data_IF_357073612027
#
_entry.id   IF_357073612027
#
_cell.length_a   1.000
_cell.length_b   1.000
_cell.length_c   1.000
_cell.angle_alpha   90.00
_cell.angle_beta   90.00
_cell.angle_gamma   90.00
#
_symmetry.space_group_name_H-M   'P 1'
#
loop_
_entity.id
_entity.type
_entity.pdbx_description
1 polymer ?
#
# COMPACT_ATOMS: atom_id res chain seq x y z
N UNK A 1 -24.68 -49.98 38.67
CA UNK A 1 -23.06 -49.31 38.25
C UNK A 1 -23.34 -48.69 36.31
N UNK A 2 -24.15 -47.64 36.04
CA UNK A 2 -24.17 -47.44 35.07
C UNK A 2 -23.62 -46.33 34.36
N UNK A 3 -22.10 -45.99 33.46
CA UNK A 3 -21.88 -45.11 33.38
C UNK A 3 -22.52 -44.67 32.18
N UNK A 4 -22.45 -43.17 32.60
CA UNK A 4 -22.84 -42.48 31.19
C UNK A 4 -21.75 -41.96 30.63
N UNK A 5 -21.87 -42.15 28.86
CA UNK A 5 -21.37 -41.81 28.22
C UNK A 5 -21.98 -40.27 27.44
N UNK A 6 -20.31 -39.58 28.62
CA UNK A 6 -20.62 -38.18 27.72
C UNK A 6 -19.74 -38.04 26.29
N UNK A 7 -21.09 -37.51 25.42
CA UNK A 7 -20.51 -36.76 23.88
C UNK A 7 -20.58 -35.22 23.99
N UNK A 8 -18.94 -35.31 24.04
CA UNK A 8 -18.59 -33.57 24.13
C UNK A 8 -18.39 -33.72 22.27
N UNK A 9 -19.18 -32.96 22.09
CA UNK A 9 -19.06 -32.47 20.46
C UNK A 9 -18.64 -31.38 20.31
N UNK A 10 -17.45 -31.17 19.59
CA UNK A 10 -16.17 -30.38 19.51
C UNK A 10 -16.56 -29.36 18.17
N UNK A 11 -17.27 -27.83 18.98
CA UNK A 11 -17.40 -27.27 17.93
C UNK A 11 -16.42 -26.64 17.37
N UNK A 12 -15.80 -26.45 16.30
CA UNK A 12 -14.70 -25.90 15.82
C UNK A 12 -15.24 -24.53 15.34
N UNK A 13 -14.45 -23.40 16.06
CA UNK A 13 -14.44 -22.27 15.97
C UNK A 13 -13.34 -21.70 14.48
N UNK A 14 -14.42 -21.61 13.41
CA UNK A 14 -14.23 -20.76 12.46
C UNK A 14 -13.50 -19.49 12.93
N UNK A 15 -11.70 -19.43 13.11
CA UNK A 15 -11.65 -17.82 13.28
C UNK A 15 -11.59 -17.21 12.35
N UNK A 16 -13.14 -16.31 11.58
CA UNK A 16 -12.68 -15.37 11.11
C UNK A 16 -11.73 -14.40 11.37
N UNK A 17 -10.71 -14.67 10.17
CA UNK A 17 -9.24 -13.81 10.12
C UNK A 17 -9.57 -12.56 10.31
N UNK A 18 -9.52 -11.54 11.49
CA UNK A 18 -8.81 -10.01 11.59
C UNK A 18 -8.40 -9.84 10.70
N UNK A 19 -8.46 -9.71 9.77
CA UNK A 19 -7.44 -9.22 8.97
C UNK A 19 -7.08 -7.34 9.04
N UNK A 20 -5.79 -7.50 9.67
CA UNK A 20 -5.35 -6.15 10.32
C UNK A 20 -5.17 -5.56 8.72
N UNK A 21 -4.97 -4.24 8.89
CA UNK A 21 -5.01 -3.64 7.49
C UNK A 21 -2.93 -2.92 7.91
N UNK A 22 -2.51 -3.67 7.80
CA UNK A 22 -1.09 -3.94 7.68
C UNK A 22 -0.24 -3.55 6.78
N UNK A 23 0.93 -3.86 6.00
CA UNK A 23 1.71 -3.47 5.21
C UNK A 23 1.79 -5.13 4.67
N UNK A 24 1.55 -5.35 3.27
CA UNK A 24 2.49 -6.44 2.75
C UNK A 24 3.73 -6.11 2.11
N UNK A 25 4.28 -7.15 2.67
CA UNK A 25 6.01 -7.36 2.61
C UNK A 25 6.18 -7.83 0.98
N UNK A 26 4.78 -8.88 0.32
CA UNK A 26 5.07 -9.84 -0.61
C UNK A 26 3.91 -9.50 -1.73
N UNK A 27 4.05 -9.23 -2.80
CA UNK A 27 3.60 -8.20 -4.08
C UNK A 27 2.26 -9.47 -4.35
N UNK A 28 2.70 -10.38 -4.46
CA UNK A 28 1.45 -11.46 -5.17
C UNK A 28 0.65 -11.53 -3.54
N UNK A 29 1.13 -11.09 -3.16
CA UNK A 29 0.36 -11.68 -1.79
C UNK A 29 -0.60 -10.41 -1.56
N UNK A 30 -0.17 -9.15 -1.80
CA UNK A 30 -0.58 -8.00 -1.88
C UNK A 30 -2.02 -7.79 -3.00
N UNK A 31 -1.21 -8.52 -4.52
CA UNK A 31 -2.08 -8.03 -5.15
C UNK A 31 -3.08 -9.31 -5.22
N UNK A 32 -3.25 -10.76 -4.67
CA UNK A 32 -4.16 -11.38 -4.17
C UNK A 32 -5.37 -10.92 -3.78
N UNK A 33 -4.87 -10.05 -2.45
CA UNK A 33 -5.86 -9.41 -1.49
C UNK A 33 -7.26 -8.64 -2.43
N UNK A 34 -5.94 -7.34 -2.74
CA UNK A 34 -6.28 -5.99 -3.42
C UNK A 34 -7.52 -6.84 -4.83
N UNK A 35 -6.97 -7.99 -5.30
CA UNK A 35 -8.36 -8.42 -6.33
C UNK A 35 -9.27 -9.05 -5.41
N UNK A 36 -9.35 -10.14 -4.27
CA UNK A 36 -10.06 -10.40 -3.12
C UNK A 36 -11.15 -9.30 -3.12
N UNK A 37 -10.64 -8.32 -2.14
CA UNK A 37 -10.95 -6.71 -1.82
C UNK A 37 -12.08 -5.88 -2.95
N UNK A 38 -11.58 -6.35 -4.43
CA UNK A 38 -11.69 -5.57 -5.20
C UNK A 38 -10.88 -3.80 -4.99
N UNK A 39 -9.77 -3.48 -4.43
CA UNK A 39 -9.19 -2.27 -4.24
C UNK A 39 -8.26 -2.35 -4.83
N UNK A 40 -7.81 -0.86 -5.10
CA UNK A 40 -6.56 -0.60 -5.75
C UNK A 40 -5.20 -1.19 -4.72
N UNK A 41 -4.40 -1.82 -5.33
CA UNK A 41 -2.94 -1.71 -4.83
C UNK A 41 -1.90 -0.56 -4.58
N UNK A 42 -1.36 -0.18 -3.50
CA UNK A 42 -0.44 0.55 -3.40
C UNK A 42 0.83 -0.03 -3.31
N UNK A 43 1.61 0.14 -4.22
CA UNK A 43 3.23 -0.29 -4.17
C UNK A 43 4.02 1.20 -3.94
N UNK A 44 4.83 0.29 -2.85
CA UNK A 44 6.17 1.24 -2.45
C UNK A 44 7.58 0.83 -2.31
N UNK A 45 8.27 0.90 -3.01
CA UNK A 45 9.47 0.06 -3.38
C UNK A 45 11.02 1.00 -2.59
N UNK A 46 11.46 1.18 -1.95
CA UNK A 46 12.10 1.88 -1.38
C UNK A 46 13.53 0.75 -0.41
N UNK A 47 14.61 1.58 -0.30
CA UNK A 47 15.54 0.82 0.30
C UNK A 47 15.86 0.72 1.95
N UNK A 48 15.38 -0.42 2.48
CA UNK A 48 15.47 -0.61 3.97
C UNK A 48 14.13 -1.02 4.16
N UNK A 49 13.78 -2.29 5.12
CA UNK A 49 12.77 -3.19 5.68
C UNK A 49 11.78 -1.66 5.76
N UNK A 50 10.43 -2.23 5.79
CA UNK A 50 9.28 -1.16 6.37
C UNK A 50 9.18 -1.41 7.91
N UNK A 51 10.30 -0.62 8.02
CA UNK A 51 10.49 -0.46 9.70
C UNK A 51 9.72 1.53 9.98
N UNK A 52 8.70 1.05 10.87
CA UNK A 52 7.91 2.28 11.47
C UNK A 52 8.60 3.74 11.55
N UNK A 53 8.91 4.39 11.09
CA UNK A 53 9.66 5.67 11.61
C UNK A 53 10.45 5.66 10.35
N UNK A 54 11.11 4.59 9.77
CA UNK A 54 12.75 4.66 8.54
C UNK A 54 12.56 4.92 7.46
N UNK A 55 11.22 4.86 6.53
CA UNK A 55 11.23 4.55 5.37
C UNK A 55 10.47 5.56 4.61
N UNK A 56 10.40 6.47 3.62
CA UNK A 56 9.77 7.35 3.12
C UNK A 56 8.33 7.46 3.30
N UNK A 57 7.72 6.19 2.65
CA UNK A 57 5.97 6.34 2.91
C UNK A 57 5.98 6.12 4.31
N UNK A 58 6.63 6.02 4.98
CA UNK A 58 6.30 6.05 6.49
C UNK A 58 6.26 7.19 7.18
N UNK A 59 7.23 7.95 6.87
CA UNK A 59 7.79 9.52 7.36
C UNK A 59 7.39 10.58 7.04
N UNK A 60 5.97 10.13 6.05
CA UNK A 60 4.83 11.23 6.01
C UNK A 60 3.51 10.78 6.25
N UNK A 61 3.41 9.71 7.55
CA UNK A 61 2.18 9.92 7.87
C UNK A 61 1.37 8.50 8.09
N UNK A 62 1.66 7.52 7.34
CA UNK A 62 1.33 6.20 7.16
C UNK A 62 1.94 5.50 8.17
N UNK A 63 1.66 5.35 9.54
CA UNK A 63 1.82 4.99 11.02
C UNK A 63 0.57 3.60 10.68
N UNK A 64 0.82 2.84 11.66
CA UNK A 64 -0.25 1.72 11.64
C UNK A 64 -1.34 2.34 12.31
N UNK A 65 -2.74 2.06 12.22
CA UNK A 65 -3.68 2.43 12.47
C UNK A 65 -4.12 3.11 14.04
N UNK A 66 -3.01 2.57 15.02
CA UNK A 66 -3.33 2.75 16.21
C UNK A 66 -2.46 4.43 16.66
N UNK A 67 -1.36 4.83 15.85
CA UNK A 67 -0.25 5.50 16.23
C UNK A 67 -0.54 6.99 15.09
N UNK A 68 -1.10 7.88 15.35
CA UNK A 68 -0.95 9.32 14.49
C UNK A 68 -0.18 10.17 14.94
N UNK A 69 1.10 11.21 14.27
CA UNK A 69 0.61 11.96 13.44
C UNK A 69 1.17 11.91 12.39
N UNK A 70 0.52 12.20 10.85
CA UNK A 70 0.65 13.51 10.20
C UNK A 70 -0.89 13.17 9.56
N UNK A 71 -1.49 13.60 8.94
CA UNK A 71 -2.46 13.82 8.07
C UNK A 71 -4.01 13.30 8.03
N UNK A 72 -4.90 12.85 8.95
CA UNK A 72 -5.86 12.51 9.29
C UNK A 72 -6.01 12.17 8.12
N UNK A 73 -6.65 12.58 6.77
CA UNK A 73 -7.42 12.51 5.53
C UNK A 73 -6.45 11.24 5.06
N UNK A 74 -4.80 11.61 4.22
CA UNK A 74 -4.55 11.09 4.19
C UNK A 74 -4.06 9.36 4.74
N UNK A 75 -4.40 9.39 5.86
CA UNK A 75 -4.35 8.37 6.66
C UNK A 75 -5.42 7.28 6.50
N UNK A 76 -6.89 8.24 6.04
CA UNK A 76 -8.26 7.50 6.08
C UNK A 76 -8.00 7.31 4.87
N UNK A 77 -7.72 7.71 3.33
CA UNK A 77 -7.27 7.50 2.39
C UNK A 77 -6.78 5.91 1.80
N UNK A 78 -5.74 5.83 2.72
CA UNK A 78 -4.71 4.29 2.90
C UNK A 78 -5.91 3.73 2.85
N UNK A 79 -6.98 3.54 3.92
CA UNK A 79 -7.81 2.69 4.21
C UNK A 79 -8.72 1.72 2.92
N UNK A 80 -9.08 2.57 1.75
CA UNK A 80 -9.18 2.35 0.71
C UNK A 80 -8.48 1.72 -0.45
N UNK A 81 -6.83 1.25 -0.33
CA UNK A 81 -6.12 0.78 -0.65
C UNK A 81 -5.57 -0.77 0.04
N UNK A 82 -5.34 -1.67 -0.49
CA UNK A 82 -4.05 -2.42 -0.26
C UNK A 82 -2.99 -2.51 -0.09
N UNK A 83 -1.80 -2.09 0.54
CA UNK A 83 -0.80 -1.91 1.03
C UNK A 83 0.40 -2.53 0.51
N UNK A 84 1.43 -2.29 -0.16
CA UNK A 84 2.50 -3.11 -0.44
C UNK A 84 3.90 -2.28 -0.59
N UNK A 85 4.59 -2.88 1.13
CA UNK A 85 5.88 -2.42 0.42
C UNK A 85 6.98 -3.40 0.68
N UNK A 86 8.38 -2.72 -0.28
CA UNK A 86 9.19 -4.09 -0.88
C UNK A 86 10.38 -3.60 -0.60
N UNK A 87 11.59 -3.86 0.33
CA UNK A 87 12.37 -3.85 0.32
C UNK A 87 13.95 -4.11 -0.42
N UNK A 88 14.06 -2.79 -1.33
CA UNK A 88 14.88 -3.05 -2.28
C UNK A 88 16.18 -3.51 -2.38
N UNK A 89 16.76 -3.19 -1.47
CA UNK A 89 18.21 -4.02 -0.67
C UNK A 89 18.15 -5.41 -1.08
N UNK A 90 17.01 -6.35 -1.01
CA UNK A 90 16.63 -7.73 -1.18
C UNK A 90 17.03 -7.89 -2.71
N UNK A 91 17.19 -9.29 -2.75
CA UNK A 91 16.67 -9.78 -4.12
C UNK A 91 15.58 -10.09 -4.82
N UNK A 92 14.56 -9.91 -3.90
CA UNK A 92 13.04 -9.81 -4.29
C UNK A 92 13.23 -8.52 -4.73
N UNK A 93 13.32 -7.42 -4.06
CA UNK A 93 12.98 -6.25 -4.38
C UNK A 93 13.47 -6.13 -5.17
N UNK A 94 14.89 -6.07 -6.15
CA UNK A 94 15.52 -5.70 -6.38
C UNK A 94 15.13 -6.38 -8.14
N UNK A 95 14.42 -7.61 -7.84
CA UNK A 95 13.87 -7.97 -9.06
C UNK A 95 12.49 -6.81 -9.12
N UNK A 96 11.45 -6.40 -8.44
CA UNK A 96 10.63 -6.07 -8.40
C UNK A 96 10.77 -4.73 -8.78
N UNK A 97 11.80 -3.99 -8.63
CA UNK A 97 12.28 -2.79 -9.34
C UNK A 97 12.63 -2.98 -11.25
N UNK A 98 12.69 -3.99 -11.25
CA UNK A 98 13.28 -4.73 -12.67
C UNK A 98 11.74 -4.91 -13.28
N UNK A 99 10.71 -5.34 -12.49
CA UNK A 99 9.29 -5.77 -12.95
C UNK A 99 8.49 -4.16 -13.06
N UNK A 100 8.77 -3.32 -12.08
CA UNK A 100 7.91 -2.14 -12.06
C UNK A 100 8.52 -0.92 -13.05
N UNK A 101 9.29 -1.28 -13.66
CA UNK A 101 10.58 -0.67 -14.47
C UNK A 101 11.02 0.71 -14.14
N UNK A 102 11.32 0.65 -12.40
CA UNK A 102 11.81 1.90 -11.58
C UNK A 102 12.92 1.96 -11.58
N UNK A 103 13.25 3.20 -12.48
CA UNK A 103 14.72 3.43 -12.72
C UNK A 103 15.56 3.91 -11.25
N UNK A 104 14.58 4.69 -10.54
CA UNK A 104 15.13 5.08 -9.19
C UNK A 104 14.16 5.06 -7.77
N UNK A 105 15.26 5.05 -6.93
CA UNK A 105 14.27 4.60 -5.37
C UNK A 105 14.43 5.88 -5.00
N UNK A 106 13.51 6.45 -3.89
CA UNK A 106 11.90 5.70 -3.60
C UNK A 106 11.02 5.77 -4.66
N UNK A 107 10.13 4.68 -4.90
CA UNK A 107 9.43 4.29 -6.07
C UNK A 107 7.98 3.70 -5.74
N UNK A 108 7.16 4.69 -6.25
CA UNK A 108 5.56 4.73 -5.66
C UNK A 108 4.99 4.17 -6.96
N UNK A 109 4.02 3.38 -7.02
CA UNK A 109 3.04 2.79 -8.01
C UNK A 109 1.42 2.40 -7.22
N UNK A 110 0.14 2.73 -8.07
CA UNK A 110 -0.61 2.53 -7.70
C UNK A 110 -1.43 1.69 -8.81
N UNK A 111 -1.89 0.34 -8.53
CA UNK A 111 -2.39 -0.53 -9.74
C UNK A 111 -4.31 -0.56 -9.50
N UNK A 112 -4.68 -0.21 -10.49
CA UNK A 112 -6.15 -0.77 -10.75
C UNK A 112 -6.95 -1.69 -9.64
N UNK A 113 -7.90 -1.21 -10.00
CA UNK A 113 -8.63 -2.42 -8.86
C UNK A 113 -8.99 -3.60 -9.42
N UNK A 114 -8.86 -3.83 -11.07
CA UNK A 114 -8.47 -5.23 -11.88
C UNK A 114 -6.82 -5.98 -11.49
N UNK A 115 -6.02 -5.25 -10.95
CA UNK A 115 -5.11 -5.62 -10.80
C UNK A 115 -4.52 -5.76 -12.10
N UNK A 116 -4.49 -5.10 -13.15
CA UNK A 116 -3.69 -5.09 -14.55
C UNK A 116 -3.11 -3.74 -15.03
N UNK A 117 -3.41 -2.63 -14.24
CA UNK A 117 -3.00 -1.39 -14.84
C UNK A 117 -2.07 -0.50 -13.82
N UNK A 118 -0.99 -0.05 -13.96
CA UNK A 118 -0.34 0.52 -13.22
C UNK A 118 -0.56 1.72 -13.77
N UNK A 119 -1.93 2.67 -12.85
CA UNK A 119 -2.55 4.19 -13.11
C UNK A 119 -1.73 5.51 -12.26
N UNK A 120 -1.20 4.81 -11.76
CA UNK A 120 0.09 5.78 -11.33
C UNK A 120 1.18 5.01 -11.33
N UNK A 121 2.64 6.36 -11.12
CA UNK A 121 3.66 5.28 -11.25
C UNK A 121 4.66 7.37 -10.60
N UNK A 122 5.25 6.95 -9.91
CA UNK A 122 6.27 8.33 -9.79
C UNK A 122 7.87 7.56 -8.93
N UNK A 123 8.97 8.01 -9.56
CA UNK A 123 9.97 7.74 -9.28
C UNK A 123 10.40 9.25 -8.06
N UNK A 124 11.13 8.84 -6.74
CA UNK A 124 11.78 9.65 -6.12
C UNK A 124 10.52 10.07 -4.77
N UNK A 125 10.74 11.07 -3.87
CA UNK A 125 10.51 11.54 -2.79
C UNK A 125 9.09 12.18 -3.30
N UNK A 126 7.66 12.19 -2.56
CA UNK A 126 6.60 12.91 -2.79
C UNK A 126 6.45 13.53 -1.34
N UNK A 127 6.04 14.73 -1.61
CA UNK A 127 5.58 15.51 -0.44
C UNK A 127 4.37 15.05 -0.07
N UNK A 128 3.94 15.60 1.24
CA UNK A 128 2.38 14.81 2.13
C UNK A 128 0.91 15.21 0.78
N UNK A 129 1.21 16.62 0.23
CA UNK A 129 -0.01 17.16 -0.85
C UNK A 129 0.35 16.13 -2.01
N UNK A 130 1.72 15.84 -2.83
CA UNK A 130 1.08 14.56 -3.75
C UNK A 130 1.21 13.49 -3.00
N UNK A 131 1.10 13.07 -2.13
CA UNK A 131 0.60 11.73 -1.31
C UNK A 131 -0.67 12.43 -1.39
N UNK A 132 -1.74 13.06 -1.13
CA UNK A 132 -3.08 13.58 -0.66
C UNK A 132 -3.42 13.28 -2.37
N UNK A 133 -2.81 14.26 -3.04
CA UNK A 133 -3.77 14.45 -4.41
C UNK A 133 -3.38 12.93 -4.90
N UNK A 134 -2.60 12.16 -5.12
CA UNK A 134 -2.51 10.76 -5.55
C UNK A 134 -3.82 9.80 -4.95
N UNK A 135 -3.66 9.28 -3.64
CA UNK A 135 -4.18 8.84 -2.79
C UNK A 135 -6.18 9.08 -3.55
N UNK A 136 -6.07 10.40 -3.89
CA UNK A 136 -7.81 10.93 -3.57
C UNK A 136 -7.97 10.80 -5.06
N UNK A 137 -6.69 10.91 -5.78
CA UNK A 137 -7.18 10.83 -7.46
C UNK A 137 -7.73 9.71 -7.90
N UNK A 138 -6.77 8.43 -7.01
CA UNK A 138 -6.83 6.85 -7.60
C UNK A 138 -7.85 6.21 -6.62
N UNK A 139 -8.66 6.56 -6.24
CA UNK A 139 -8.96 6.02 -4.84
C UNK A 139 -10.18 4.86 -5.25
N UNK A 140 -11.23 5.44 -6.64
CA UNK A 140 -11.87 4.15 -6.90
C UNK A 140 -10.95 3.19 -7.56
N UNK A 141 -9.62 3.10 -8.09
CA UNK A 141 -9.12 1.87 -8.48
C UNK A 141 -8.94 2.20 -9.77
N UNK A 142 -9.13 3.05 -10.59
CA UNK A 142 -9.77 3.42 -12.15
C UNK A 142 -8.57 4.06 -12.67
N UNK A 143 -8.09 4.41 -14.00
CA UNK A 143 -7.65 5.28 -14.67
C UNK A 143 -8.61 6.35 -15.09
N UNK A 144 -8.11 7.31 -14.15
CA UNK A 144 -8.23 8.97 -14.28
C UNK A 144 -7.61 9.67 -15.73
N UNK A 145 -8.24 10.14 -16.48
CA UNK A 145 -7.24 10.87 -17.57
C UNK A 145 -6.16 11.96 -16.82
N UNK A 146 -4.72 12.11 -16.76
CA UNK A 146 -4.04 12.43 -15.64
C UNK A 146 -4.16 14.09 -15.55
N UNK A 147 -4.26 14.64 -14.19
CA UNK A 147 -4.60 15.40 -13.98
C UNK A 147 -3.19 16.54 -14.11
N UNK A 148 -3.05 17.54 -14.85
CA UNK A 148 -2.56 18.23 -15.53
C UNK A 148 -1.49 18.46 -14.65
N UNK A 149 0.21 17.66 -15.37
CA UNK A 149 1.53 18.06 -15.13
C UNK A 149 1.38 19.46 -14.01
N UNK A 150 1.60 19.71 -12.85
CA UNK A 150 1.42 20.81 -12.40
C UNK A 150 2.70 21.60 -12.73
N UNK A 151 2.40 22.99 -13.15
CA UNK A 151 3.81 23.76 -14.08
C UNK A 151 4.52 23.92 -12.98
N UNK A 152 5.73 23.28 -13.13
CA UNK A 152 6.98 23.54 -12.88
C UNK A 152 6.77 25.06 -12.65
N UNK A 153 7.07 25.86 -11.21
CA UNK A 153 7.77 26.88 -11.19
C UNK A 153 8.77 27.54 -12.04
N UNK A 154 9.19 27.93 -12.80
CA UNK A 154 10.06 28.53 -13.61
C UNK A 154 10.33 29.52 -12.38
N UNK A 155 10.84 29.24 -11.27
CA UNK A 155 11.10 30.66 -10.75
C UNK A 155 12.09 31.63 -11.75
N UNK A 156 11.57 32.33 -12.17
CA UNK A 156 12.81 32.76 -13.06
C UNK A 156 12.92 34.12 -12.25
N UNK A 157 14.64 34.03 -11.97
CA UNK A 157 14.95 34.94 -10.76
C UNK A 157 15.59 36.10 -11.72
N UNK A 158 14.85 37.33 -11.36
CA UNK A 158 15.12 38.75 -11.66
C UNK A 158 16.50 39.30 -11.02
#
# INVERSE_FOLDING_TARGET
MSGLMSWAGWVVAVAAGMWTQGWHENYSQAWYRAHQEGKPLLVVLEPGPARLGDTVAVAYGFQEPSAVPAGAAAAALLQKYVLCHIDTTTAYGQRMLREFKADSVPFVSIIDSTGKLQIFRQAGAMSEQQWEIALATYLDGRAHPAAPAQPTARLCRT
#
